data_IF_475505357241
#
_entry.id   IF_475505357241
#
_cell.length_a   1.000
_cell.length_b   1.000
_cell.length_c   1.000
_cell.angle_alpha   90.00
_cell.angle_beta   90.00
_cell.angle_gamma   90.00
#
_symmetry.space_group_name_H-M   'P 1'
#
loop_
_entity.id
_entity.type
_entity.pdbx_description
1 polymer ?
#
# COMPACT_ATOMS: atom_id res chain seq x y z
N UNK A 1 -3.74 16.55 -5.89
CA UNK A 1 -2.85 15.32 -5.54
C UNK A 1 -2.10 14.95 -6.55
N UNK A 2 -0.92 14.60 -6.35
CA UNK A 2 -0.28 14.40 -6.58
C UNK A 2 -0.15 12.55 -6.67
N UNK A 3 0.23 11.28 -7.53
CA UNK A 3 0.26 10.44 -7.08
C UNK A 3 1.72 10.12 -7.18
N UNK A 4 1.99 9.09 -5.38
CA UNK A 4 3.30 9.08 -5.36
C UNK A 4 4.26 8.58 -6.11
N UNK A 5 3.81 7.99 -7.71
CA UNK A 5 4.21 6.88 -8.97
C UNK A 5 4.51 7.57 -10.06
N UNK A 6 3.84 9.52 -9.87
CA UNK A 6 3.65 10.20 -11.13
C UNK A 6 5.31 10.72 -11.70
N UNK A 7 5.54 10.18 -12.93
CA UNK A 7 7.07 10.86 -13.46
C UNK A 7 6.71 11.81 -14.17
N UNK A 8 5.97 13.17 -13.78
CA UNK A 8 5.95 14.06 -14.57
C UNK A 8 5.06 14.07 -15.93
N UNK A 9 4.86 12.89 -16.49
CA UNK A 9 4.30 12.82 -17.47
C UNK A 9 2.68 13.40 -17.68
N UNK A 10 1.94 14.07 -18.10
CA UNK A 10 0.12 14.28 -18.01
C UNK A 10 -0.42 13.01 -18.23
N UNK A 11 -1.33 12.26 -17.49
CA UNK A 11 -1.71 11.12 -17.68
C UNK A 11 -3.17 11.30 -18.26
N UNK A 12 -3.10 10.48 -18.85
CA UNK A 12 -4.46 10.24 -19.88
C UNK A 12 -5.50 9.88 -18.95
N UNK A 13 -6.66 11.03 -18.78
CA UNK A 13 -7.63 10.63 -17.88
C UNK A 13 -9.34 9.46 -18.50
N UNK A 14 -9.10 9.67 -19.43
CA UNK A 14 -9.53 8.36 -20.63
C UNK A 14 -8.85 6.79 -20.25
N UNK A 15 -7.47 7.14 -20.61
CA UNK A 15 -6.76 5.44 -20.50
C UNK A 15 -6.85 5.43 -18.78
N UNK A 16 -6.87 5.90 -17.72
CA UNK A 16 -6.90 5.86 -16.43
C UNK A 16 -8.39 5.57 -16.39
N UNK A 17 -9.72 5.75 -16.45
CA UNK A 17 -10.36 5.44 -16.16
C UNK A 17 -10.55 4.12 -16.46
N UNK A 18 -10.20 3.47 -17.73
CA UNK A 18 -10.44 2.35 -18.62
C UNK A 18 -9.80 1.52 -17.62
N UNK A 19 -8.70 1.64 -17.33
CA UNK A 19 -7.12 0.67 -17.05
C UNK A 19 -7.78 0.30 -15.61
N UNK A 20 -7.95 1.12 -14.76
CA UNK A 20 -8.18 1.21 -13.36
C UNK A 20 -9.61 0.67 -13.14
N UNK A 21 -10.78 1.17 -13.74
CA UNK A 21 -12.00 0.95 -13.54
C UNK A 21 -12.73 1.09 -12.10
N UNK A 22 -12.81 -0.11 -11.59
CA UNK A 22 -13.44 -0.12 -9.87
C UNK A 22 -12.12 -0.81 -9.15
N UNK A 23 -11.08 -0.72 -9.31
CA UNK A 23 -9.62 -1.23 -8.50
C UNK A 23 -9.64 -0.60 -7.29
N UNK A 24 -10.21 0.32 -7.08
CA UNK A 24 -9.87 1.19 -5.93
C UNK A 24 -10.87 0.41 -5.13
N UNK A 25 -12.07 0.51 -5.49
CA UNK A 25 -12.94 -0.66 -4.42
C UNK A 25 -12.75 -1.87 -3.71
N UNK A 26 -12.32 -2.85 -5.28
CA UNK A 26 -11.35 -3.81 -5.00
C UNK A 26 -10.59 -4.04 -3.96
N UNK A 27 -9.60 -3.08 -4.22
CA UNK A 27 -8.11 -2.88 -3.30
C UNK A 27 -8.68 -2.40 -1.89
N UNK A 28 -9.61 -1.50 -1.86
CA UNK A 28 -9.76 -1.27 -0.74
C UNK A 28 -10.55 -2.19 0.47
N UNK A 29 -10.97 -3.51 -0.67
CA UNK A 29 -11.27 -5.01 0.53
C UNK A 29 -10.13 -5.72 0.57
N UNK A 30 -8.62 -5.45 -0.11
CA UNK A 30 -7.50 -6.06 0.22
C UNK A 30 -6.55 -5.81 1.05
N UNK A 31 -6.88 -4.37 1.16
CA UNK A 31 -5.83 -3.55 2.42
C UNK A 31 -5.46 -5.25 3.54
N UNK A 32 -6.72 -5.27 3.94
CA UNK A 32 -5.67 -6.24 5.67
C UNK A 32 -4.78 -7.19 4.81
N UNK A 33 -5.43 -7.50 3.41
CA UNK A 33 -4.61 -9.02 3.37
C UNK A 33 -3.18 -8.92 2.69
N UNK A 34 -3.25 -7.12 1.99
CA UNK A 34 -1.80 -6.38 1.45
C UNK A 34 -0.76 -6.30 2.36
N UNK A 35 -1.51 -5.78 3.41
CA UNK A 35 -0.40 -5.26 4.76
C UNK A 35 -0.17 -6.85 5.41
N UNK A 36 -0.70 -7.57 5.49
CA UNK A 36 -0.32 -9.23 6.08
C UNK A 36 0.84 -9.82 5.59
N UNK A 37 0.63 -9.76 3.71
CA UNK A 37 1.78 -9.80 2.88
C UNK A 37 3.09 -9.10 3.06
N UNK A 38 2.92 -7.74 3.54
CA UNK A 38 3.92 -7.20 3.11
C UNK A 38 4.65 -7.14 4.68
N UNK A 39 4.25 -7.69 5.35
CA UNK A 39 4.42 -7.70 7.07
C UNK A 39 5.52 -9.22 7.17
N UNK A 40 4.86 -10.03 6.23
CA UNK A 40 5.40 -11.43 6.11
C UNK A 40 6.81 -11.30 5.17
N UNK A 41 6.82 -10.43 3.76
CA UNK A 41 7.72 -10.12 3.42
C UNK A 41 8.98 -9.15 3.99
N UNK A 42 8.69 -8.53 4.61
CA UNK A 42 9.56 -7.70 5.58
C UNK A 42 10.14 -8.67 6.59
N UNK A 43 9.96 -9.30 7.09
CA UNK A 43 10.04 -11.02 7.91
C UNK A 43 10.83 -11.61 7.35
N UNK A 44 10.93 -11.88 5.83
CA UNK A 44 11.57 -12.39 5.12
C UNK A 44 13.19 -12.12 5.00
N UNK A 45 12.45 -10.70 4.20
CA UNK A 45 13.76 -9.77 4.22
C UNK A 45 14.90 -9.35 5.43
N UNK A 46 14.55 -9.65 6.83
CA UNK A 46 15.19 -9.50 7.83
C UNK A 46 15.89 -10.70 8.12
N UNK A 47 14.99 -11.83 7.96
CA UNK A 47 15.74 -13.18 7.75
C UNK A 47 16.43 -13.40 6.92
N UNK A 48 16.67 -13.02 6.16
CA UNK A 48 17.70 -13.10 5.27
C UNK A 48 18.91 -12.27 5.07
N UNK A 49 18.68 -11.02 6.24
CA UNK A 49 19.50 -10.09 5.89
C UNK A 49 20.00 -8.80 5.27
N UNK A 50 18.91 -8.77 4.57
CA UNK A 50 18.78 -7.72 3.27
C UNK A 50 18.72 -6.57 4.36
N UNK A 51 17.77 -6.58 5.21
CA UNK A 51 17.15 -5.32 6.18
C UNK A 51 17.41 -5.46 7.83
N UNK A 52 17.46 -4.54 8.05
CA UNK A 52 18.11 -5.06 9.71
C UNK A 52 16.75 -5.78 10.66
N UNK A 53 16.91 -5.55 11.69
CA UNK A 53 15.68 -6.46 12.38
C UNK A 53 14.94 -4.86 13.07
N UNK A 54 15.48 -3.89 13.33
CA UNK A 54 14.85 -2.69 13.62
C UNK A 54 14.03 -2.00 12.46
N UNK A 55 14.70 -2.07 10.95
CA UNK A 55 13.63 -1.60 9.80
C UNK A 55 12.66 -2.25 10.12
N UNK A 56 12.37 -3.38 10.07
CA UNK A 56 11.56 -5.01 10.27
C UNK A 56 10.80 -4.20 11.12
N UNK A 57 10.61 -4.16 12.27
CA UNK A 57 9.83 -3.89 13.31
C UNK A 57 9.47 -2.35 12.69
N UNK A 58 10.24 -1.71 12.54
CA UNK A 58 9.20 -0.55 11.65
C UNK A 58 8.33 -0.48 10.87
N UNK A 59 8.85 -1.29 9.84
CA UNK A 59 7.66 -1.61 9.01
C UNK A 59 6.64 -2.01 9.16
N UNK A 60 6.22 -2.90 10.19
CA UNK A 60 5.39 -3.82 10.56
C UNK A 60 4.60 -3.24 11.14
N UNK A 61 5.04 -2.51 12.38
CA UNK A 61 4.53 -0.83 13.40
C UNK A 61 3.72 0.26 12.41
N UNK A 62 4.48 0.60 11.39
CA UNK A 62 3.81 1.48 10.06
C UNK A 62 2.85 0.77 9.58
N UNK A 63 3.19 -0.83 8.71
CA UNK A 63 2.03 -1.62 8.46
C UNK A 63 0.71 -1.39 9.13
N UNK A 64 0.72 -1.97 10.08
CA UNK A 64 -0.24 -2.15 11.94
C UNK A 64 -1.25 -0.72 11.73
N UNK A 65 -1.06 0.54 11.72
CA UNK A 65 -0.93 1.49 12.00
C UNK A 65 -1.64 2.10 10.89
N UNK A 66 -1.65 1.89 9.06
CA UNK A 66 -1.85 2.00 8.35
C UNK A 66 -2.95 0.81 8.17
N UNK A 67 -3.48 -0.11 8.46
CA UNK A 67 -4.15 -0.67 8.96
C UNK A 67 -5.64 -0.68 9.40
N UNK A 68 -5.46 -0.35 10.63
CA UNK A 68 -5.83 0.32 11.96
C UNK A 68 -6.64 1.74 11.24
N UNK A 69 -5.96 2.88 10.86
CA UNK A 69 -6.80 4.12 10.02
C UNK A 69 -6.92 3.72 9.12
N UNK A 70 -7.25 2.62 8.41
CA UNK A 70 -7.84 2.39 7.41
C UNK A 70 -9.47 2.15 7.90
N UNK A 71 -9.37 1.09 8.64
CA UNK A 71 -10.04 0.47 9.10
C UNK A 71 -11.46 1.24 10.37
N UNK A 72 -10.61 2.61 11.02
CA UNK A 72 -11.46 3.48 11.59
C UNK A 72 -12.18 4.97 10.14
N UNK A 73 -11.67 4.56 9.12
CA UNK A 73 -12.26 5.82 8.09
C UNK A 73 -11.32 6.58 8.17
N UNK A 74 -9.95 6.32 8.42
CA UNK A 74 -8.93 7.83 8.36
C UNK A 74 -8.44 8.24 7.20
N UNK A 75 -8.22 6.99 6.53
CA UNK A 75 -8.35 7.59 4.77
C UNK A 75 -8.74 6.17 4.07
N UNK A 76 -8.90 6.14 2.87
CA UNK A 76 -9.54 5.29 1.77
C UNK A 76 -8.97 5.29 0.45
N UNK A 77 -9.16 4.50 -0.68
CA UNK A 77 -8.56 4.23 -1.83
C UNK A 77 -9.66 5.16 -2.71
N UNK A 78 -8.95 6.23 -3.39
CA UNK A 78 -9.78 6.59 -4.09
C UNK A 78 -8.93 6.59 -5.81
N UNK A 79 -9.69 6.81 -7.05
CA UNK A 79 -8.90 7.38 -8.25
C UNK A 79 -8.65 8.30 -8.62
#
# INVERSE_FOLDING_TARGET
>A
MSRLWEKGLPLDQRVLRYTAGEDHKLDARLVPYDVRGSIAHAEMLAATGLISAADCAAIRDGLKSLEAEFANGDWQITL
#
